data_IF_493593525817
#
_entry.id   IF_493593525817
#
_cell.length_a   1.000
_cell.length_b   1.000
_cell.length_c   1.000
_cell.angle_alpha   90.00
_cell.angle_beta   90.00
_cell.angle_gamma   90.00
#
_symmetry.space_group_name_H-M   'P 1'
#
loop_
_entity.id
_entity.type
_entity.pdbx_description
1 polymer ?
#
# COMPACT_ATOMS: atom_id res chain seq x y z
N UNK A 1 13.07 -9.60 8.71
CA UNK A 1 12.11 -9.99 9.90
C UNK A 1 11.25 -8.62 9.44
N UNK A 2 9.79 -8.71 8.66
CA UNK A 2 8.95 -7.84 8.56
C UNK A 2 7.86 -7.25 9.50
N UNK A 3 7.59 -5.96 9.12
CA UNK A 3 6.19 -5.71 10.03
C UNK A 3 5.16 -5.93 9.84
N UNK A 4 4.12 -6.57 10.44
CA UNK A 4 2.78 -6.68 10.10
C UNK A 4 1.81 -6.17 10.66
N UNK A 5 0.56 -5.48 11.34
CA UNK A 5 -0.40 -5.38 11.54
C UNK A 5 -0.50 -6.85 12.46
N UNK A 6 -1.05 -6.94 13.61
CA UNK A 6 -1.64 -8.05 14.66
C UNK A 6 -3.15 -8.40 14.18
N UNK A 7 -3.86 -7.72 13.78
CA UNK A 7 -5.14 -8.18 13.40
C UNK A 7 -5.30 -8.06 11.81
N UNK A 8 -5.20 -9.20 11.01
CA UNK A 8 -5.69 -9.74 10.04
C UNK A 8 -6.69 -10.15 9.79
N UNK A 9 -6.83 -10.23 8.74
CA UNK A 9 -8.29 -10.72 8.01
C UNK A 9 -7.95 -11.19 7.14
N UNK A 10 -7.93 -12.85 7.64
CA UNK A 10 -7.71 -14.12 6.42
C UNK A 10 -8.95 -13.77 5.23
N UNK A 11 -7.80 -14.35 3.46
CA UNK A 11 -8.72 -14.27 2.68
C UNK A 11 -8.99 -16.37 2.66
N UNK A 12 -10.44 -16.70 2.89
CA UNK A 12 -10.51 -18.53 3.40
C UNK A 12 -9.89 -18.79 2.34
N UNK A 13 -9.55 -20.24 2.25
CA UNK A 13 -8.77 -21.18 0.97
C UNK A 13 -10.31 -21.47 -0.21
N UNK A 14 -11.01 -21.88 0.68
CA UNK A 14 -12.55 -21.91 0.25
C UNK A 14 -12.72 -20.99 -0.97
N UNK A 15 -12.82 -19.72 -0.67
CA UNK A 15 -12.97 -18.70 -1.95
C UNK A 15 -12.22 -18.79 -2.69
N UNK A 16 -10.56 -18.65 -2.37
CA UNK A 16 -9.84 -18.79 -3.36
C UNK A 16 -10.09 -20.18 -4.48
N UNK A 17 -10.07 -21.42 -4.24
CA UNK A 17 -10.43 -22.51 -4.73
C UNK A 17 -11.53 -22.35 -5.41
N UNK A 18 -13.14 -21.92 -5.24
CA UNK A 18 -14.23 -21.16 -5.72
C UNK A 18 -13.80 -20.52 -6.77
N UNK A 19 -13.44 -19.35 -6.68
CA UNK A 19 -12.75 -18.34 -7.89
C UNK A 19 -11.87 -19.19 -8.67
N UNK A 20 -11.16 -19.87 -8.09
CA UNK A 20 -10.40 -21.08 -9.63
C UNK A 20 -11.24 -21.89 -10.16
N UNK A 21 -12.55 -22.01 -9.69
CA UNK A 21 -13.13 -23.06 -10.41
C UNK A 21 -13.98 -22.03 -11.35
N UNK A 22 -14.79 -20.68 -10.89
CA UNK A 22 -15.58 -20.14 -11.33
C UNK A 22 -14.93 -19.54 -12.74
N UNK A 23 -13.76 -19.43 -12.79
CA UNK A 23 -13.19 -18.62 -13.62
C UNK A 23 -12.13 -19.40 -14.16
N UNK A 24 -12.09 -20.56 -14.06
CA UNK A 24 -11.26 -21.38 -15.07
C UNK A 24 -9.63 -21.07 -14.52
N UNK A 25 -9.30 -20.53 -13.70
CA UNK A 25 -7.65 -19.91 -13.63
C UNK A 25 -7.28 -21.36 -12.34
N UNK A 26 -5.97 -20.76 -12.51
CA UNK A 26 -4.97 -21.44 -11.55
C UNK A 26 -4.83 -19.80 -10.67
N UNK A 27 -4.32 -19.61 -9.28
CA UNK A 27 -3.81 -18.51 -8.88
C UNK A 27 -2.58 -19.23 -8.20
N UNK A 28 -1.63 -18.58 -8.00
CA UNK A 28 -0.43 -18.31 -7.74
C UNK A 28 -0.47 -19.08 -6.30
N UNK A 29 0.25 -20.52 -6.02
CA UNK A 29 -0.35 -20.93 -4.47
C UNK A 29 0.52 -19.88 -3.66
N UNK A 30 1.87 -19.07 -4.10
CA UNK A 30 1.79 -18.57 -2.62
C UNK A 30 1.59 -17.14 -2.57
N UNK A 31 1.06 -16.72 -3.60
CA UNK A 31 0.04 -15.59 -3.47
C UNK A 31 -1.25 -16.56 -2.26
N UNK A 32 -2.36 -17.39 -3.11
CA UNK A 32 -2.95 -18.13 -2.05
C UNK A 32 -2.42 -18.20 -0.33
N UNK A 33 -1.38 -18.80 -0.07
CA UNK A 33 -0.88 -18.45 1.10
C UNK A 33 -0.62 -17.44 1.64
N UNK A 34 -0.48 -16.22 1.08
CA UNK A 34 0.06 -14.94 1.37
C UNK A 34 -1.00 -14.38 1.96
N UNK A 35 -2.00 -14.49 1.14
CA UNK A 35 -3.53 -13.73 1.44
C UNK A 35 -4.01 -14.58 2.40
N UNK A 36 -4.22 -15.66 2.74
CA UNK A 36 -4.28 -16.65 3.63
C UNK A 36 -3.91 -16.27 5.18
N UNK A 37 -2.87 -16.06 5.15
CA UNK A 37 -1.99 -15.44 6.43
C UNK A 37 -2.20 -14.12 6.56
N UNK A 38 -2.19 -13.47 5.61
CA UNK A 38 -1.98 -11.96 5.84
C UNK A 38 -3.00 -10.82 5.58
N UNK A 39 -4.30 -11.59 5.12
CA UNK A 39 -5.27 -10.90 4.28
C UNK A 39 -4.84 -10.08 2.62
N UNK A 40 -5.64 -9.94 2.53
CA UNK A 40 -5.60 -8.30 1.41
C UNK A 40 -5.27 -6.73 2.23
N UNK A 41 -4.03 -5.82 1.53
CA UNK A 41 -3.25 -4.57 2.42
C UNK A 41 -2.32 -4.38 1.34
N UNK A 42 -1.26 -3.44 1.61
CA UNK A 42 -0.75 -2.64 1.46
C UNK A 42 0.72 -2.97 1.66
N UNK A 43 1.50 -3.84 0.68
CA UNK A 43 3.05 -3.95 0.95
C UNK A 43 3.78 -2.85 0.63
N UNK A 44 4.27 -2.04 1.86
CA UNK A 44 5.03 -0.81 2.22
C UNK A 44 4.73 0.28 1.68
N UNK A 45 3.71 0.76 1.19
CA UNK A 45 2.60 1.70 1.17
C UNK A 45 3.16 2.08 -0.55
N UNK A 46 3.11 0.75 -1.18
CA UNK A 46 3.30 0.75 -3.27
C UNK A 46 2.59 -0.11 -3.71
N UNK A 47 2.46 -1.07 -3.24
CA UNK A 47 2.06 -2.54 -3.89
C UNK A 47 0.74 -2.61 -2.92
N UNK A 48 -0.20 -3.09 -3.75
CA UNK A 48 -1.91 -3.12 -3.17
C UNK A 48 -1.75 -4.51 -3.18
N UNK A 49 -2.43 -5.57 -2.66
CA UNK A 49 -2.74 -6.95 -2.77
C UNK A 49 -4.16 -7.28 -2.51
N UNK A 50 -4.65 -7.16 -3.37
CA UNK A 50 -6.34 -7.48 -3.69
C UNK A 50 -6.60 -8.81 -3.85
N UNK A 51 -8.33 -8.89 -3.36
CA UNK A 51 -8.61 -9.94 -3.72
C UNK A 51 -8.63 -10.51 -5.22
N UNK A 52 -8.89 -11.63 -5.79
CA UNK A 52 -8.30 -11.65 -6.97
C UNK A 52 -10.06 -10.90 -8.04
N UNK A 53 -10.09 -9.71 -8.77
CA UNK A 53 -10.68 -9.28 -9.51
C UNK A 53 -11.04 -9.71 -11.44
N UNK A 54 -12.08 -10.15 -11.59
CA UNK A 54 -11.98 -10.82 -13.24
C UNK A 54 -12.74 -9.59 -13.89
N UNK A 55 -13.39 -8.63 -13.51
CA UNK A 55 -14.19 -7.29 -13.94
C UNK A 55 -12.84 -6.35 -14.03
N UNK A 56 -12.29 -6.06 -13.10
CA UNK A 56 -11.35 -4.70 -13.66
C UNK A 56 -11.06 -4.20 -14.46
N UNK A 57 -10.50 -5.07 -15.49
CA UNK A 57 -9.66 -4.64 -16.63
C UNK A 57 -10.48 -4.72 -17.80
N UNK A 58 -11.91 -5.09 -17.98
CA UNK A 58 -13.15 -5.31 -18.90
C UNK A 58 -13.14 -3.60 -19.19
N UNK A 59 -13.44 -3.06 -18.56
CA UNK A 59 -13.39 -1.04 -18.87
C UNK A 59 -12.08 -0.91 -19.71
N UNK A 60 -11.02 -1.23 -19.53
CA UNK A 60 -9.70 -0.61 -20.38
C UNK A 60 -9.35 -1.39 -21.57
N UNK A 61 -10.22 -2.34 -22.26
CA UNK A 61 -10.00 -2.95 -23.05
C UNK A 61 -10.90 -1.81 -24.43
N UNK A 62 -11.84 -0.62 -24.45
CA UNK A 62 -11.98 -0.19 -25.16
C UNK A 62 -11.28 1.15 -24.83
N UNK A 63 -10.85 1.45 -24.32
CA UNK A 63 -9.47 2.88 -24.24
C UNK A 63 -7.91 2.50 -24.60
N UNK A 64 -7.73 0.74 -24.71
CA UNK A 64 -6.38 0.69 -26.35
C UNK A 64 -5.62 1.23 -25.35
N UNK A 65 -5.44 1.19 -23.29
CA UNK A 65 -4.52 1.93 -22.90
C UNK A 65 -2.49 1.35 -23.36
N UNK A 66 -3.02 0.07 -23.48
CA UNK A 66 -1.52 -0.76 -23.80
C UNK A 66 -1.48 -1.33 -25.61
N UNK A 67 -0.68 -1.09 -26.34
CA UNK A 67 -0.39 -1.79 -27.56
C UNK A 67 -0.24 -3.59 -27.17
N UNK A 68 -1.36 -3.99 -28.17
CA UNK A 68 -1.48 -5.12 -28.75
C UNK A 68 -0.51 -5.75 -30.19
N UNK A 69 1.05 -5.92 -30.15
CA UNK A 69 1.50 -6.25 -31.19
C UNK A 69 1.81 -7.65 -31.15
N UNK A 70 2.39 -8.32 -32.12
CA UNK A 70 3.31 -9.51 -32.56
C UNK A 70 4.18 -9.78 -30.84
N UNK A 71 4.95 -9.19 -30.33
CA UNK A 71 5.41 -9.07 -29.07
C UNK A 71 4.50 -8.97 -28.02
N UNK A 72 3.78 -8.29 -27.88
CA UNK A 72 2.64 -8.42 -26.44
C UNK A 72 2.25 -9.83 -26.18
N UNK A 73 2.46 -10.18 -24.50
CA UNK A 73 1.83 -11.59 -23.78
C UNK A 73 0.65 -11.97 -24.16
N UNK A 74 -0.07 -10.77 -24.16
CA UNK A 74 -1.57 -10.85 -24.67
C UNK A 74 -2.23 -9.94 -25.58
N UNK A 75 -3.10 -10.65 -26.33
CA UNK A 75 -4.04 -9.45 -27.20
C UNK A 75 -4.79 -8.73 -26.52
N UNK A 76 -5.70 -7.39 -27.14
CA UNK A 76 -6.78 -6.36 -26.68
C UNK A 76 -8.27 -7.26 -26.64
N UNK A 77 -8.07 -8.44 -27.11
CA UNK A 77 -9.57 -9.16 -26.62
C UNK A 77 -9.24 -10.34 -25.10
N UNK A 78 -7.81 -10.78 -25.08
CA UNK A 78 -7.27 -11.29 -23.94
C UNK A 78 -7.18 -10.35 -22.37
N UNK A 79 -7.43 -8.71 -22.66
CA UNK A 79 -7.27 -8.03 -21.73
C UNK A 79 -8.43 -8.10 -20.47
N UNK A 80 -9.59 -8.02 -21.06
CA UNK A 80 -10.62 -8.40 -20.57
C UNK A 80 -11.03 -9.93 -19.90
N UNK A 81 -10.30 -10.69 -19.80
CA UNK A 81 -10.51 -12.58 -19.31
C UNK A 81 -8.90 -12.02 -18.30
N UNK A 82 -8.48 -11.06 -18.38
CA UNK A 82 -7.13 -10.69 -17.08
C UNK A 82 -7.64 -10.78 -15.61
N UNK A 83 -7.21 -11.53 -14.82
CA UNK A 83 -7.65 -11.35 -13.19
C UNK A 83 -6.55 -10.47 -12.64
N UNK A 84 -7.10 -9.56 -12.14
CA UNK A 84 -6.31 -8.57 -11.40
C UNK A 84 -6.04 -9.58 -9.72
N UNK A 85 -4.69 -9.04 -9.09
CA UNK A 85 -4.60 -9.38 -8.00
C UNK A 85 -3.75 -8.35 -6.90
N UNK A 86 -3.45 -7.47 -8.34
CA UNK A 86 -2.85 -6.15 -7.43
C UNK A 86 -2.60 -5.20 -7.77
N UNK A 87 -2.26 -3.66 -7.35
CA UNK A 87 -2.43 -2.59 -8.11
C UNK A 87 -1.59 -1.46 -7.70
N UNK A 88 -0.77 -0.97 -8.31
CA UNK A 88 0.47 -0.07 -7.10
C UNK A 88 -0.21 1.19 -6.89
N UNK A 89 -0.07 2.06 -6.38
CA UNK A 89 -0.31 3.68 -5.44
C UNK A 89 0.07 4.55 -7.23
N UNK A 90 0.64 3.92 -8.26
CA UNK A 90 0.77 4.84 -9.57
C UNK A 90 -0.24 4.28 -10.44
N UNK A 91 -0.80 3.44 -10.00
CA UNK A 91 -2.25 2.59 -11.16
C UNK A 91 -2.13 1.36 -12.01
N UNK A 92 -0.18 0.96 -11.62
CA UNK A 92 -0.77 -0.21 -12.54
C UNK A 92 -1.28 -1.45 -11.93
N UNK A 93 -1.38 -2.18 -12.89
CA UNK A 93 -1.94 -3.72 -12.57
C UNK A 93 -1.18 -4.93 -12.72
N UNK A 94 -1.07 -5.18 -11.35
CA UNK A 94 -0.67 -6.98 -11.30
C UNK A 94 -1.91 -7.95 -11.72
N UNK A 95 -1.91 -8.58 -12.64
CA UNK A 95 -2.84 -9.41 -13.36
C UNK A 95 -2.03 -10.68 -13.62
N UNK A 96 -3.17 -11.52 -14.05
CA UNK A 96 -2.94 -13.30 -14.41
C UNK A 96 -3.83 -13.60 -15.68
N UNK A 97 -3.47 -14.33 -16.39
CA UNK A 97 -3.61 -14.81 -17.79
C UNK A 97 -3.99 -16.21 -17.89
N UNK A 98 -4.85 -16.87 -18.17
CA UNK A 98 -5.24 -18.51 -18.46
C UNK A 98 -4.00 -18.90 -18.99
N UNK A 99 -3.63 -18.13 -20.32
CA UNK A 99 -2.72 -18.54 -21.05
C UNK A 99 -1.33 -18.33 -21.09
N UNK A 100 -1.28 -17.39 -19.70
CA UNK A 100 0.26 -17.10 -19.63
C UNK A 100 0.85 -17.88 -18.31
N UNK A 101 1.42 -18.34 -18.75
CA UNK A 101 2.53 -19.31 -17.52
C UNK A 101 2.66 -18.51 -15.66
N UNK A 102 3.14 -17.10 -16.50
CA UNK A 102 3.89 -15.67 -15.63
C UNK A 102 2.87 -14.85 -15.20
N UNK A 103 3.02 -13.79 -14.38
CA UNK A 103 2.09 -12.42 -14.40
C UNK A 103 2.29 -11.24 -15.11
N UNK A 104 1.06 -10.50 -15.40
CA UNK A 104 1.26 -9.63 -16.15
C UNK A 104 1.51 -8.42 -15.37
N UNK A 105 2.44 -7.79 -16.10
CA UNK A 105 2.37 -6.25 -15.39
C UNK A 105 1.96 -5.14 -16.36
N UNK A 106 0.78 -4.72 -15.42
CA UNK A 106 0.09 -3.73 -16.88
C UNK A 106 0.47 -1.91 -16.46
N UNK A 107 1.36 -1.38 -16.83
CA UNK A 107 2.03 -0.28 -16.21
C UNK A 107 1.09 1.57 -16.65
N UNK A 108 0.56 1.98 -15.65
CA UNK A 108 0.11 2.95 -16.56
C UNK A 108 0.77 3.80 -17.82
N UNK A 109 1.83 3.92 -17.18
CA UNK A 109 2.83 5.13 -17.93
C UNK A 109 3.82 4.42 -19.03
N UNK A 110 3.38 3.37 -19.40
CA UNK A 110 4.27 2.96 -20.43
C UNK A 110 2.74 1.89 -21.99
N UNK A 111 3.01 1.66 -23.11
CA UNK A 111 1.76 1.22 -23.60
C UNK A 111 2.12 -0.42 -23.75
N UNK A 112 3.42 -0.85 -23.07
CA UNK A 112 3.85 -2.07 -23.44
C UNK A 112 3.97 -2.81 -21.93
N UNK A 113 2.88 -4.10 -22.10
CA UNK A 113 2.67 -4.91 -21.15
C UNK A 113 3.63 -5.80 -20.47
N UNK A 114 4.56 -5.89 -19.51
CA UNK A 114 5.36 -6.67 -19.15
C UNK A 114 5.04 -8.13 -18.28
N UNK A 115 5.73 -9.15 -18.72
CA UNK A 115 5.33 -10.34 -18.24
C UNK A 115 6.49 -10.28 -16.67
N UNK A 116 6.45 -10.45 -15.79
CA UNK A 116 6.82 -10.54 -14.09
C UNK A 116 6.92 -12.25 -14.28
N UNK A 117 8.20 -12.72 -14.31
CA UNK A 117 8.49 -13.84 -13.68
C UNK A 117 8.13 -14.86 -12.58
N UNK A 118 7.39 -15.52 -12.67
CA UNK A 118 6.61 -16.37 -11.78
C UNK A 118 7.73 -17.42 -11.14
N UNK A 119 8.42 -17.31 -9.53
CA UNK A 119 9.13 -18.24 -8.80
C UNK A 119 8.72 -19.41 -8.26
N UNK A 120 8.25 -20.08 -8.30
CA UNK A 120 7.38 -21.51 -7.11
C UNK A 120 7.72 -21.39 -6.23
N UNK A 121 9.52 -21.11 -5.99
CA UNK A 121 10.35 -21.23 -4.58
C UNK A 121 10.45 -20.36 -4.37
N UNK A 122 10.24 -18.74 -4.64
CA UNK A 122 10.31 -18.16 -4.25
C UNK A 122 8.81 -17.64 -2.84
N UNK A 123 9.35 -16.87 -1.97
CA UNK A 123 7.32 -16.50 -1.39
C UNK A 123 7.37 -15.24 -2.08
N UNK A 124 6.00 -15.01 -1.87
CA UNK A 124 5.14 -14.09 -2.43
C UNK A 124 5.58 -12.38 -2.06
N UNK A 125 6.39 -12.44 -0.80
CA UNK A 125 6.79 -11.24 -0.12
C UNK A 125 7.96 -10.94 -1.39
N UNK A 126 9.20 -11.98 -1.61
CA UNK A 126 10.57 -11.63 -2.13
C UNK A 126 10.21 -11.63 -3.42
N UNK A 127 8.97 -11.84 -4.38
CA UNK A 127 8.42 -11.56 -5.57
C UNK A 127 7.81 -9.83 -5.64
N UNK A 128 7.04 -9.67 -4.90
CA UNK A 128 6.83 -8.36 -4.39
C UNK A 128 7.95 -7.41 -4.52
N UNK A 129 8.82 -7.67 -3.55
CA UNK A 129 10.11 -6.69 -3.03
C UNK A 129 10.55 -6.72 -5.07
N UNK A 130 11.27 -7.72 -5.61
CA UNK A 130 11.65 -7.74 -6.72
C UNK A 130 10.93 -7.17 -7.75
N UNK A 131 9.81 -7.62 -7.88
CA UNK A 131 8.73 -6.88 -8.66
C UNK A 131 9.20 -4.97 -8.63
N UNK A 132 8.88 -4.92 -7.67
CA UNK A 132 8.99 -3.33 -7.17
C UNK A 132 10.42 -2.70 -7.54
N UNK A 133 11.23 -3.32 -6.79
CA UNK A 133 13.01 -3.00 -7.86
C UNK A 133 12.87 -3.18 -9.08
N UNK A 134 12.64 -3.72 -9.97
CA UNK A 134 12.43 -3.74 -11.10
C UNK A 134 11.97 -2.91 -11.98
N UNK A 135 10.50 -2.55 -11.03
CA UNK A 135 9.36 -1.00 -11.43
C UNK A 135 9.72 0.27 -11.18
N UNK A 136 10.58 0.58 -9.73
CA UNK A 136 11.01 1.71 -9.37
C UNK A 136 12.39 1.80 -9.36
N UNK A 137 13.24 1.12 -9.35
CA UNK A 137 14.66 1.17 -8.96
C UNK A 137 15.45 1.53 -8.13
N UNK A 138 16.62 1.75 -7.93
CA UNK A 138 17.46 2.72 -6.79
C UNK A 138 16.32 3.41 -5.32
N UNK A 139 15.09 4.14 -6.55
CA UNK A 139 14.02 4.93 -6.02
C UNK A 139 13.25 3.87 -4.58
N UNK A 140 12.56 2.97 -5.29
CA UNK A 140 12.25 1.79 -3.62
C UNK A 140 13.03 1.29 -2.92
N UNK A 141 14.32 0.83 -3.38
CA UNK A 141 15.87 0.79 -2.46
C UNK A 141 16.15 1.87 -1.44
N UNK A 142 15.23 3.19 -1.86
CA UNK A 142 15.98 4.21 -0.89
C UNK A 142 14.77 4.91 -0.06
N UNK A 143 13.57 4.32 -0.58
CA UNK A 143 12.09 4.35 0.27
C UNK A 143 11.72 3.24 1.41
N UNK A 144 12.35 2.32 0.71
CA UNK A 144 12.20 1.27 2.44
C UNK A 144 13.38 0.71 2.51
N UNK A 145 13.82 1.52 4.00
CA UNK A 145 14.67 0.41 5.05
C UNK A 145 14.50 0.00 5.98
N UNK A 146 13.18 -0.49 5.41
CA UNK A 146 12.23 -1.34 6.48
C UNK A 146 11.01 -1.79 5.88
N UNK A 147 10.92 -3.57 5.33
CA UNK A 147 9.76 -4.11 4.98
C UNK A 147 8.42 -4.33 6.20
N UNK A 148 7.59 -3.76 5.54
CA UNK A 148 5.99 -4.20 6.16
C UNK A 148 4.80 -4.05 5.39
N UNK A 149 3.80 -4.69 6.00
CA UNK A 149 2.81 -5.22 5.14
C UNK A 149 1.59 -4.46 6.10
N UNK A 150 0.76 -3.44 5.63
CA UNK A 150 -0.46 -3.13 6.27
C UNK A 150 -1.40 -3.89 5.66
N UNK A 151 -2.40 -4.88 6.64
CA UNK A 151 -3.69 -5.38 6.17
C UNK A 151 -4.35 -4.56 6.07
N UNK A 152 -5.65 -4.43 4.96
CA UNK A 152 -6.92 -4.15 5.31
C UNK A 152 -7.79 -4.52 6.22
N UNK A 153 -8.43 -3.94 7.04
CA UNK A 153 -9.97 -4.27 7.86
C UNK A 153 -10.68 -3.40 7.74
N UNK A 154 -12.16 -4.39 7.80
CA UNK A 154 -13.33 -3.25 7.54
C UNK A 154 -13.70 -2.71 8.86
N UNK A 155 -12.50 -2.41 9.68
CA UNK A 155 -13.08 -1.53 11.46
C UNK A 155 -11.74 -0.87 11.29
N UNK A 156 -10.93 -1.06 10.26
CA UNK A 156 -10.04 0.24 10.41
C UNK A 156 -10.79 1.38 9.50
N UNK A 157 -10.24 2.66 10.67
CA UNK A 157 -10.70 3.89 10.35
C UNK A 157 -9.65 4.94 10.28
N UNK A 158 -10.28 6.17 9.43
CA UNK A 158 -9.34 7.16 8.74
C UNK A 158 -9.66 8.24 9.11
N UNK A 159 -8.63 8.98 10.03
CA UNK A 159 -9.16 10.48 10.46
C UNK A 159 -8.49 11.48 9.30
N UNK A 160 -8.55 12.91 8.70
CA UNK A 160 -8.08 13.38 8.25
C UNK A 160 -7.54 14.84 9.24
N UNK A 161 -6.92 15.19 9.99
CA UNK A 161 -6.74 16.11 10.79
C UNK A 161 -5.69 17.64 10.81
N UNK A 162 -5.81 18.15 11.25
CA UNK A 162 -4.87 19.63 10.85
C UNK A 162 -4.20 19.89 11.86
N UNK A 163 -2.91 20.39 11.66
CA UNK A 163 -1.79 20.71 12.70
C UNK A 163 -2.48 22.29 12.30
N UNK A 164 -2.23 22.79 13.79
CA UNK A 164 -2.70 24.31 13.62
C UNK A 164 -1.37 24.75 14.10
N UNK A 165 -0.09 25.21 13.23
CA UNK A 165 0.95 25.71 14.49
C UNK A 165 1.04 27.30 14.96
N UNK A 166 1.48 26.85 16.12
CA UNK A 166 1.24 28.21 17.17
C UNK A 166 1.66 29.64 16.45
N UNK A 167 1.37 30.91 16.89
CA UNK A 167 1.28 32.22 16.54
C UNK A 167 2.70 32.86 16.91
N UNK A 168 3.30 32.50 17.80
CA UNK A 168 4.88 32.62 17.89
C UNK A 168 5.89 32.62 17.32
N UNK A 169 5.68 32.64 15.65
CA UNK A 169 6.27 32.68 14.44
C UNK A 169 5.83 33.08 13.55
N UNK A 170 4.51 33.53 13.66
CA UNK A 170 3.58 34.14 12.07
C UNK A 170 4.17 35.31 11.89
N UNK A 171 5.59 34.95 10.72
CA UNK A 171 5.85 35.58 9.45
C UNK A 171 4.75 34.48 8.67
N UNK A 172 3.30 35.02 8.77
CA UNK A 172 1.87 34.38 7.97
C UNK A 172 2.70 34.18 6.22
N UNK A 173 2.78 33.15 6.22
CA UNK A 173 3.08 32.50 4.28
C UNK A 173 4.32 31.71 3.87
N UNK A 174 5.04 31.32 4.91
CA UNK A 174 5.46 30.48 4.17
C UNK A 174 5.20 28.37 4.48
N UNK A 175 5.13 28.17 3.79
CA UNK A 175 4.75 26.55 3.95
C UNK A 175 6.17 25.75 4.40
N UNK A 176 7.15 26.40 3.91
CA UNK A 176 8.76 25.87 4.86
C UNK A 176 8.34 26.17 6.40
N UNK A 177 7.76 26.67 7.03
CA UNK A 177 8.35 27.16 8.54
C UNK A 177 7.36 26.35 9.37
N UNK A 178 5.94 25.87 8.53
CA UNK A 178 4.81 25.16 9.29
C UNK A 178 5.28 23.50 8.69
N UNK A 179 6.00 23.26 7.83
CA UNK A 179 6.78 22.12 7.38
C UNK A 179 7.71 22.15 9.00
N UNK A 180 8.63 22.73 8.91
CA UNK A 180 9.41 22.91 9.94
C UNK A 180 8.62 22.44 11.25
N UNK A 181 8.20 23.05 11.61
CA UNK A 181 7.50 22.80 12.86
C UNK A 181 6.76 21.53 12.79
N UNK A 182 6.04 21.13 12.08
CA UNK A 182 5.64 19.69 11.95
C UNK A 182 6.19 18.36 11.83
N UNK A 183 7.76 18.76 11.53
CA UNK A 183 8.57 17.55 11.00
C UNK A 183 9.14 17.72 12.87
N UNK A 184 9.39 18.92 13.68
CA UNK A 184 9.35 18.68 15.21
C UNK A 184 8.60 18.23 15.97
N UNK A 185 7.03 18.41 15.67
CA UNK A 185 6.10 18.02 16.37
C UNK A 185 6.36 16.29 16.08
N UNK A 186 6.94 15.34 15.21
CA UNK A 186 6.25 14.41 15.02
C UNK A 186 7.86 13.79 15.81
N UNK A 187 8.92 14.26 15.21
CA UNK A 187 10.13 13.87 16.16
C UNK A 187 9.86 14.19 17.83
N UNK A 188 9.26 14.94 18.26
CA UNK A 188 8.75 15.13 19.60
C UNK A 188 7.62 13.80 20.02
N UNK A 189 6.31 13.48 19.27
CA UNK A 189 5.13 12.56 19.56
C UNK A 189 5.94 11.69 19.56
N UNK A 190 7.33 11.14 18.71
CA UNK A 190 7.98 9.37 18.47
C UNK A 190 8.98 9.49 19.98
N UNK A 191 9.11 10.56 19.94
CA UNK A 191 9.89 10.55 21.25
C UNK A 191 9.27 10.54 22.79
N UNK A 192 7.87 10.74 23.01
CA UNK A 192 6.66 10.62 24.01
C UNK A 192 6.39 9.28 24.20
N UNK A 193 6.26 8.98 22.33
CA UNK A 193 4.98 7.61 22.05
C UNK A 193 5.85 6.96 21.27
N UNK A 194 7.09 6.46 21.50
CA UNK A 194 8.10 5.53 20.70
C UNK A 194 7.03 4.81 19.61
N UNK A 195 7.32 4.78 18.25
CA UNK A 195 6.74 4.18 17.28
C UNK A 195 7.50 2.93 17.12
N UNK A 196 6.78 1.80 16.54
CA UNK A 196 7.59 0.20 16.28
C UNK A 196 8.28 0.40 15.17
N UNK A 197 7.42 1.45 13.74
CA UNK A 197 8.13 1.72 12.83
C UNK A 197 8.20 3.33 12.63
N UNK A 198 8.98 3.72 12.05
CA UNK A 198 9.12 5.16 11.71
C UNK A 198 10.23 5.19 10.38
N UNK A 199 8.90 5.89 9.48
CA UNK A 199 9.69 5.86 7.94
C UNK A 199 9.11 7.32 7.46
N UNK A 200 10.29 8.24 7.15
CA UNK A 200 10.46 9.61 7.28
C UNK A 200 11.48 9.69 5.64
N UNK A 201 10.77 10.61 5.06
CA UNK A 201 11.21 11.14 3.86
C UNK A 201 11.32 13.26 3.86
N UNK A 202 11.92 13.52 2.96
CA UNK A 202 11.88 14.93 3.15
C UNK A 202 10.02 15.75 3.14
N UNK A 203 9.65 15.03 2.76
CA UNK A 203 7.97 15.06 2.71
C UNK A 203 6.72 14.42 3.26
N UNK A 204 7.46 13.79 4.10
CA UNK A 204 6.63 13.12 5.36
C UNK A 204 7.24 12.37 6.22
N UNK A 205 6.15 11.92 7.28
CA UNK A 205 6.82 10.84 8.27
C UNK A 205 5.23 9.87 8.56
N UNK A 206 5.78 8.73 8.75
CA UNK A 206 4.35 7.76 9.21
C UNK A 206 5.23 7.55 10.44
N UNK A 207 4.66 7.37 11.61
CA UNK A 207 4.96 6.92 12.82
C UNK A 207 3.93 5.54 12.82
N UNK A 208 4.08 4.11 12.95
CA UNK A 208 3.27 2.81 13.04
C UNK A 208 3.49 2.58 14.95
N UNK A 209 2.74 2.17 15.03
CA UNK A 209 2.26 1.66 16.42
C UNK A 209 1.05 0.38 16.70
N UNK A 210 2.01 -0.90 17.04
CA UNK A 210 1.07 -1.92 16.52
C UNK A 210 -0.13 -2.04 17.94
N UNK A 211 0.13 -1.08 18.41
CA UNK A 211 -0.55 -0.93 20.01
C UNK A 211 -1.84 -0.82 19.34
N UNK A 212 -2.16 0.16 18.50
CA UNK A 212 -3.36 0.81 17.77
C UNK A 212 -3.38 0.30 16.28
N UNK A 213 -3.05 -1.32 15.82
CA UNK A 213 -2.95 -1.39 14.41
C UNK A 213 -2.75 -0.43 13.81
N UNK A 214 -2.25 0.68 13.83
CA UNK A 214 -2.08 1.56 12.61
C UNK A 214 -1.26 3.05 12.75
N UNK A 215 -1.43 3.88 12.28
CA UNK A 215 0.12 5.27 11.90
C UNK A 215 -0.92 6.16 12.00
N UNK A 216 0.22 7.15 12.40
CA UNK A 216 0.27 8.38 12.29
C UNK A 216 0.91 9.25 10.82
N UNK A 217 0.45 9.46 9.75
CA UNK A 217 1.36 10.39 8.79
C UNK A 217 0.81 11.45 8.63
N UNK A 218 2.35 12.59 8.98
CA UNK A 218 2.41 13.64 9.21
C UNK A 218 2.66 14.25 7.41
N UNK A 219 1.94 15.31 6.67
CA UNK A 219 2.78 15.55 5.29
C UNK A 219 3.19 16.79 5.29
N UNK A 220 4.59 16.43 5.76
CA UNK A 220 5.49 17.64 5.36
C UNK A 220 5.10 18.79 4.22
N UNK A 221 5.09 17.86 2.61
CA UNK A 221 5.20 18.82 1.56
C UNK A 221 3.67 20.53 2.07
N UNK A 222 2.46 19.40 2.89
CA UNK A 222 1.71 20.72 2.74
C UNK A 222 1.91 21.15 3.94
N UNK A 223 2.73 20.76 5.23
CA UNK A 223 3.03 21.65 6.68
C UNK A 223 1.90 21.48 7.44
N UNK A 224 0.64 20.94 7.52
CA UNK A 224 -0.27 21.06 8.21
C UNK A 224 -1.11 19.56 8.21
N UNK A 225 -1.18 18.42 7.01
CA UNK A 225 -1.88 17.90 6.93
C UNK A 225 -1.38 16.37 7.73
N UNK A 226 -2.43 15.83 8.67
CA UNK A 226 -1.81 15.12 9.27
C UNK A 226 -2.90 14.14 9.78
N UNK A 227 -2.74 12.36 8.80
CA UNK A 227 -3.57 11.40 8.75
C UNK A 227 -2.91 10.82 9.70
N UNK A 228 -4.46 9.93 10.54
CA UNK A 228 -4.59 8.86 11.45
C UNK A 228 -5.38 7.87 10.95
N UNK A 229 -4.83 6.80 10.85
CA UNK A 229 -5.57 5.58 10.77
C UNK A 229 -5.05 4.36 12.01
N UNK A 230 -6.14 3.72 12.21
CA UNK A 230 -6.34 3.04 13.05
C UNK A 230 -7.23 2.26 13.71
N UNK A 231 -7.10 0.66 14.19
CA UNK A 231 -8.58 -0.09 14.33
C UNK A 231 -9.24 0.06 15.55
N UNK A 232 -10.43 0.00 15.98
CA UNK A 232 -11.07 0.29 17.02
C UNK A 232 -10.64 -0.91 18.13
N UNK A 233 -10.37 -2.20 18.13
CA UNK A 233 -10.07 -3.20 18.64
C UNK A 233 -8.87 -2.16 19.97
N UNK A 234 -8.32 -1.39 19.90
CA UNK A 234 -7.59 -0.99 21.06
C UNK A 234 -7.53 0.75 21.77
N UNK A 235 -9.06 0.68 22.43
CA UNK A 235 -9.21 2.30 22.43
C UNK A 235 -8.51 3.07 23.13
N UNK A 236 -7.98 2.46 24.27
CA UNK A 236 -7.07 3.30 25.60
C UNK A 236 -5.90 3.83 24.65
N UNK A 237 -4.93 3.00 23.59
CA UNK A 237 -3.81 3.21 23.00
C UNK A 237 -4.43 3.97 22.37
N UNK A 238 -5.36 4.17 21.73
CA UNK A 238 -5.79 5.36 20.65
C UNK A 238 -6.34 6.18 20.97
N UNK A 239 -6.81 6.43 22.52
CA UNK A 239 -7.21 7.74 23.16
C UNK A 239 -5.78 8.19 23.26
N UNK A 240 -4.67 7.55 23.98
CA UNK A 240 -3.65 8.24 24.30
C UNK A 240 -3.03 9.10 23.32
N UNK A 241 -2.89 8.55 22.45
CA UNK A 241 -2.52 8.91 20.78
C UNK A 241 -3.30 10.65 20.64
N UNK A 242 -4.79 10.32 20.14
CA UNK A 242 -5.56 11.32 19.85
C UNK A 242 -4.90 12.58 21.05
N UNK A 243 -5.30 11.83 22.42
CA UNK A 243 -4.90 13.12 23.34
C UNK A 243 -3.55 13.84 23.04
N UNK A 244 -1.94 12.95 22.94
CA UNK A 244 -0.95 13.63 22.65
C UNK A 244 -0.87 14.92 21.36
N UNK A 245 -1.99 14.00 20.15
CA UNK A 245 -1.71 14.98 18.58
C UNK A 245 -2.60 16.35 19.14
N UNK A 246 -3.77 16.07 20.10
CA UNK A 246 -4.43 17.72 20.19
C UNK A 246 -3.19 17.94 21.34
N UNK A 247 -2.29 18.06 22.32
CA UNK A 247 -1.54 18.81 23.01
C UNK A 247 -0.38 19.63 21.60
N UNK A 248 -0.19 19.14 20.79
CA UNK A 248 0.27 19.53 19.56
C UNK A 248 -0.74 20.25 18.44
N UNK A 249 -1.55 20.80 19.28
CA UNK A 249 -2.78 21.60 18.05
C UNK A 249 -3.11 20.55 16.98
N UNK A 250 -2.88 19.14 16.55
CA UNK A 250 -3.60 18.40 15.49
C UNK A 250 -4.58 18.26 16.00
N UNK A 251 -5.90 18.38 15.23
CA UNK A 251 -7.43 18.16 15.12
C UNK A 251 -8.00 18.44 14.18
#
# INVERSE_FOLDING_TARGET
MYLVNEHVQPVERATLLRFQQDHHIQLPEAYCEFVQQYGVGTYCGVLNIEHPDAQQLQEFVEYQLWEHDEHSPITNEQLAECIVIGTTIDGDFLALHPQVSDLLWLPRHSTEIEVRQYDSQASWIEMMHQWLTMSYGDSFQKMQQHRYYESWTPSQQHRSLTFHPSEEGNNLLSISSSAEQLTQVADQINTQLPADLKIESPYSCLLFWRSIQGYARFNYAYGYEVALCYDDTEEEAKERLVELLLQYQIY
#
